data_IF_645812007141
#
_entry.id   IF_645812007141
#
_cell.length_a   1.000
_cell.length_b   1.000
_cell.length_c   1.000
_cell.angle_alpha   90.00
_cell.angle_beta   90.00
_cell.angle_gamma   90.00
#
_symmetry.space_group_name_H-M   'P 1'
#
loop_
_entity.id
_entity.type
_entity.pdbx_description
1 polymer ?
#
# COMPACT_ATOMS: atom_id res chain seq x y z
N UNK A 1 15.20 -5.76 -47.61
CA UNK A 1 15.26 -6.24 -47.29
C UNK A 1 14.87 -5.75 -46.68
N UNK A 2 15.13 -5.83 -46.71
CA UNK A 2 14.45 -5.92 -46.26
C UNK A 2 14.52 -4.72 -45.86
N UNK A 3 14.14 -4.87 -46.02
CA UNK A 3 14.55 -4.52 -45.23
C UNK A 3 14.11 -4.29 -44.25
N UNK A 4 13.68 -3.56 -44.81
CA UNK A 4 13.78 -3.43 -44.41
C UNK A 4 13.38 -2.72 -43.97
N UNK A 5 14.10 -2.35 -43.60
CA UNK A 5 14.51 -1.62 -43.34
C UNK A 5 13.74 -0.76 -42.75
N UNK A 6 14.03 -0.64 -42.37
CA UNK A 6 13.21 0.06 -41.44
C UNK A 6 13.28 0.87 -41.12
N UNK A 7 13.24 1.60 -41.11
CA UNK A 7 13.32 1.97 -40.48
C UNK A 7 13.23 2.69 -39.46
N UNK A 8 13.32 3.16 -39.59
CA UNK A 8 13.30 3.55 -39.07
C UNK A 8 13.14 4.76 -37.85
N UNK A 9 13.03 4.64 -38.05
CA UNK A 9 13.15 5.30 -37.27
C UNK A 9 13.93 5.84 -36.54
N UNK A 10 15.30 5.27 -36.11
CA UNK A 10 16.37 6.08 -35.51
C UNK A 10 15.66 5.72 -33.74
N UNK A 11 14.64 4.98 -33.88
CA UNK A 11 14.33 4.62 -32.37
C UNK A 11 15.12 3.44 -31.60
N UNK A 12 15.45 4.26 -30.54
CA UNK A 12 16.05 3.25 -29.61
C UNK A 12 16.00 1.87 -29.52
N UNK A 13 14.54 1.70 -29.59
CA UNK A 13 13.69 0.20 -29.48
C UNK A 13 14.17 -0.95 -31.08
N UNK A 14 13.78 0.02 -31.50
CA UNK A 14 14.61 -0.39 -33.49
C UNK A 14 16.15 -1.02 -33.80
N UNK A 15 16.75 -0.48 -33.01
CA UNK A 15 18.18 -0.74 -33.15
C UNK A 15 18.57 -2.05 -32.09
N UNK A 16 17.82 -2.30 -31.31
CA UNK A 16 17.82 -3.62 -30.19
C UNK A 16 17.58 -4.91 -30.86
N UNK A 17 18.92 -5.62 -31.11
CA UNK A 17 18.74 -7.33 -31.90
C UNK A 17 17.92 -8.24 -30.68
N UNK A 18 16.60 -8.29 -30.42
CA UNK A 18 16.03 -9.10 -29.25
C UNK A 18 16.04 -10.50 -29.62
N UNK A 19 16.13 -10.88 -31.13
CA UNK A 19 16.56 -12.22 -31.31
C UNK A 19 17.76 -13.08 -31.10
N UNK A 20 18.93 -11.97 -30.56
CA UNK A 20 20.08 -12.88 -29.67
C UNK A 20 19.34 -13.15 -28.54
N UNK A 21 18.52 -13.05 -28.14
CA UNK A 21 17.96 -13.58 -26.56
C UNK A 21 16.60 -14.76 -26.92
N UNK A 22 16.47 -14.80 -28.11
CA UNK A 22 15.97 -16.10 -28.64
C UNK A 22 15.57 -17.24 -28.27
N UNK A 23 17.09 -17.64 -27.78
CA UNK A 23 17.20 -19.36 -27.25
C UNK A 23 17.10 -19.05 -25.95
N UNK A 24 17.59 -18.20 -25.28
CA UNK A 24 17.83 -18.27 -23.84
C UNK A 24 16.11 -17.77 -23.61
N UNK A 25 15.17 -16.82 -23.73
CA UNK A 25 14.35 -17.19 -24.06
C UNK A 25 13.57 -17.91 -23.84
N UNK A 26 13.42 -18.60 -24.81
CA UNK A 26 12.97 -20.37 -24.97
C UNK A 26 12.90 -21.24 -24.06
N UNK A 27 14.71 -21.40 -23.39
CA UNK A 27 14.71 -21.98 -22.72
C UNK A 27 14.68 -21.95 -21.16
N UNK A 28 14.16 -20.12 -20.83
CA UNK A 28 14.49 -19.45 -19.28
C UNK A 28 12.90 -20.35 -18.90
N UNK A 29 12.89 -20.59 -17.48
CA UNK A 29 12.24 -20.59 -16.78
C UNK A 29 11.45 -20.01 -16.37
N UNK A 30 10.17 -20.25 -16.49
CA UNK A 30 9.29 -18.70 -15.67
C UNK A 30 9.10 -19.15 -13.80
N UNK A 31 9.78 -18.24 -13.46
CA UNK A 31 9.68 -18.16 -11.91
C UNK A 31 8.07 -17.45 -11.42
N UNK A 32 7.68 -18.78 -11.25
CA UNK A 32 6.13 -18.75 -10.67
C UNK A 32 6.65 -17.55 -9.05
N UNK A 33 6.96 -16.55 -8.98
CA UNK A 33 6.40 -15.77 -8.31
C UNK A 33 5.46 -15.94 -7.91
N UNK A 34 5.29 -17.03 -6.69
CA UNK A 34 4.10 -17.13 -5.66
C UNK A 34 4.19 -15.19 -4.95
N UNK A 35 3.22 -14.35 -5.44
CA UNK A 35 2.92 -13.14 -4.41
C UNK A 35 2.21 -14.10 -3.49
N UNK A 36 3.01 -14.50 -2.42
CA UNK A 36 2.27 -15.03 -1.50
C UNK A 36 1.67 -14.09 -0.92
N UNK A 37 0.15 -14.46 -1.08
CA UNK A 37 -0.85 -13.91 -0.40
C UNK A 37 -0.60 -13.24 1.03
N UNK A 38 -0.97 -12.28 1.44
CA UNK A 38 -0.51 -11.66 2.55
C UNK A 38 -1.75 -12.35 3.43
N UNK A 39 -0.91 -13.61 4.58
CA UNK A 39 -1.91 -13.82 5.30
C UNK A 39 -3.24 -12.71 5.94
N UNK A 40 -3.64 -13.26 6.06
CA UNK A 40 -5.04 -12.47 7.48
C UNK A 40 -4.17 -12.48 9.11
N UNK A 41 -4.34 -11.17 9.13
CA UNK A 41 -3.98 -11.36 11.11
C UNK A 41 -3.73 -9.69 11.37
N UNK A 42 -2.87 -9.75 12.14
CA UNK A 42 -2.19 -8.13 12.78
C UNK A 42 -1.68 -8.25 12.20
N UNK A 43 -1.14 -6.73 11.97
CA UNK A 43 0.55 -6.00 11.25
C UNK A 43 0.83 -4.72 11.64
N UNK A 44 2.26 -4.27 12.09
CA UNK A 44 2.70 -3.03 12.18
C UNK A 44 2.98 -3.04 11.46
N UNK A 45 2.42 -1.17 10.64
CA UNK A 45 2.79 -0.99 9.31
C UNK A 45 3.14 0.34 9.78
N UNK A 46 3.85 1.13 8.58
CA UNK A 46 3.68 2.16 8.73
C UNK A 46 3.44 3.27 7.26
N UNK A 47 2.43 4.23 7.75
CA UNK A 47 1.69 5.17 6.51
C UNK A 47 2.42 5.52 5.41
N UNK A 48 2.86 5.00 4.63
CA UNK A 48 3.77 5.05 3.23
C UNK A 48 3.35 6.39 2.66
N UNK A 49 2.10 6.43 2.58
CA UNK A 49 1.71 7.29 1.62
C UNK A 49 -0.30 7.30 1.77
N UNK A 50 -0.48 8.60 1.74
CA UNK A 50 -1.94 8.75 1.70
C UNK A 50 -2.95 9.61 0.29
N UNK A 51 -3.34 9.71 -0.43
CA UNK A 51 -3.69 10.10 -1.16
C UNK A 51 -5.61 10.48 -1.65
N UNK A 52 -5.97 12.02 -1.53
CA UNK A 52 -7.35 12.16 -1.60
C UNK A 52 -7.50 11.72 -3.16
N UNK A 53 -8.49 11.08 -3.88
CA UNK A 53 -8.32 10.51 -5.38
C UNK A 53 -10.22 9.95 -5.58
N UNK A 54 -10.70 9.32 -6.26
CA UNK A 54 -11.87 8.90 -6.48
C UNK A 54 -12.08 7.70 -6.75
N UNK A 55 -13.00 7.14 -6.41
CA UNK A 55 -13.44 5.87 -6.60
C UNK A 55 -13.83 5.66 -8.09
N UNK A 56 -12.79 4.42 -8.56
CA UNK A 56 -13.09 4.54 -10.02
C UNK A 56 -14.75 4.16 -10.44
N UNK A 57 -14.90 2.89 -9.51
CA UNK A 57 -16.47 2.30 -9.79
C UNK A 57 -17.84 3.46 -9.69
N UNK A 58 -17.64 4.19 -8.57
CA UNK A 58 -18.89 5.29 -8.01
C UNK A 58 -18.81 6.57 -8.32
N UNK A 59 -17.11 7.19 -8.92
CA UNK A 59 -16.84 8.74 -8.68
C UNK A 59 -16.53 9.13 -7.48
N UNK A 60 -16.89 8.67 -6.53
CA UNK A 60 -16.81 9.60 -4.54
C UNK A 60 -15.62 9.52 -4.40
N UNK A 61 -15.53 10.58 -3.62
CA UNK A 61 -14.03 11.07 -2.87
C UNK A 61 -14.32 9.76 -2.37
N UNK A 62 -12.65 9.45 -2.38
CA UNK A 62 -11.93 8.62 -1.13
C UNK A 62 -10.14 8.62 -0.92
N UNK A 63 -10.20 8.40 0.19
CA UNK A 63 -8.72 8.51 0.57
C UNK A 63 -8.38 7.13 0.75
N UNK A 64 -6.81 7.35 -0.20
CA UNK A 64 -5.98 5.55 -0.02
C UNK A 64 -5.08 5.96 0.60
N UNK A 65 -5.13 4.86 1.31
CA UNK A 65 -3.52 4.90 2.43
C UNK A 65 -2.86 3.57 1.53
N UNK A 66 -1.75 3.99 1.84
CA UNK A 66 -0.26 3.05 1.16
C UNK A 66 0.13 2.66 2.24
N UNK A 67 -0.01 1.31 2.95
CA UNK A 67 0.56 0.97 4.53
C UNK A 67 1.86 -0.36 3.96
N UNK A 68 2.88 0.17 4.57
CA UNK A 68 4.06 -0.50 4.30
C UNK A 68 4.02 -2.06 5.80
N UNK A 69 4.38 -2.79 5.70
CA UNK A 69 3.92 -3.75 6.79
C UNK A 69 5.77 -3.70 6.99
N UNK A 70 5.87 -3.58 8.75
CA UNK A 70 6.89 -3.51 9.42
C UNK A 70 7.32 -4.81 10.27
N UNK A 71 6.27 -5.32 10.42
CA UNK A 71 6.04 -6.92 11.74
C UNK A 71 5.01 -7.17 11.64
N UNK A 72 4.74 -8.57 12.27
CA UNK A 72 5.68 -9.31 12.64
C UNK A 72 6.38 -10.02 11.31
N UNK A 73 5.77 -10.39 10.01
CA UNK A 73 6.27 -11.00 8.70
C UNK A 73 5.99 -10.11 7.51
N UNK A 74 6.25 -10.51 6.66
CA UNK A 74 6.13 -10.06 5.17
C UNK A 74 6.61 -8.76 4.95
N UNK A 75 7.73 -8.37 5.81
CA UNK A 75 8.04 -7.00 5.75
C UNK A 75 8.51 -6.56 4.61
N UNK A 76 8.16 -5.42 4.48
CA UNK A 76 7.89 -4.68 3.11
C UNK A 76 6.81 -5.01 2.57
N UNK A 77 6.25 -5.60 2.34
CA UNK A 77 5.13 -5.81 1.50
C UNK A 77 3.87 -4.68 1.90
N UNK A 78 3.12 -4.32 1.24
CA UNK A 78 1.97 -3.12 0.96
C UNK A 78 1.05 -3.49 1.31
N UNK A 79 0.02 -2.80 1.99
CA UNK A 79 -1.40 -2.91 2.49
C UNK A 79 -2.14 -2.04 2.04
N UNK A 80 -3.47 -1.97 1.46
CA UNK A 80 -4.09 -0.82 1.32
C UNK A 80 -5.67 -0.64 2.13
N UNK A 81 -5.56 0.41 2.38
CA UNK A 81 -6.98 0.70 2.88
C UNK A 81 -7.70 2.22 2.05
N UNK A 82 -8.75 1.74 1.59
CA UNK A 82 -9.73 3.00 1.55
C UNK A 82 -10.93 3.73 2.42
N UNK A 83 -10.97 4.82 2.45
CA UNK A 83 -11.96 5.40 3.22
C UNK A 83 -12.95 5.99 1.90
N UNK A 84 -14.00 5.58 1.34
CA UNK A 84 -14.68 5.91 0.37
C UNK A 84 -15.75 7.17 1.17
N UNK A 85 -15.78 8.18 0.23
CA UNK A 85 -16.67 9.21 1.23
C UNK A 85 -18.00 9.56 0.50
N UNK A 86 -18.96 8.76 0.58
CA UNK A 86 -20.08 8.28 0.62
C UNK A 86 -21.86 8.87 1.35
N UNK A 87 -21.16 8.08 2.63
CA UNK A 87 -22.51 8.28 3.25
C UNK A 87 -21.93 8.82 4.53
N UNK A 88 -22.46 9.25 5.43
CA UNK A 88 -22.62 9.53 6.81
C UNK A 88 -21.98 8.31 8.04
N UNK A 89 -21.39 7.15 7.42
CA UNK A 89 -21.24 5.95 8.29
C UNK A 89 -19.80 6.01 7.27
N UNK A 90 -19.53 6.79 6.56
CA UNK A 90 -17.83 6.83 5.74
C UNK A 90 -17.35 7.87 6.41
N UNK A 91 -18.18 8.38 6.88
CA UNK A 91 -17.55 10.10 7.00
C UNK A 91 -17.01 9.53 8.37
N UNK A 92 -17.85 8.89 9.31
CA UNK A 92 -18.08 8.34 10.51
C UNK A 92 -16.46 7.56 10.60
N UNK A 93 -16.31 6.11 9.72
CA UNK A 93 -15.62 5.80 10.09
C UNK A 93 -13.87 6.49 9.23
N UNK A 94 -14.05 7.36 8.22
CA UNK A 94 -12.71 8.12 8.22
C UNK A 94 -12.19 9.33 9.39
N UNK A 95 -13.10 9.66 10.10
CA UNK A 95 -12.92 10.75 11.51
C UNK A 95 -12.10 9.42 12.79
N UNK A 96 -12.71 8.65 12.39
CA UNK A 96 -12.10 7.38 13.88
C UNK A 96 -11.03 7.09 12.76
N UNK A 97 -10.37 7.07 12.27
CA UNK A 97 -9.31 6.36 11.52
C UNK A 97 -7.99 7.33 11.47
N UNK A 98 -8.79 8.94 11.11
CA UNK A 98 -7.69 10.28 11.35
C UNK A 98 -7.27 10.24 12.79
N UNK A 99 -8.49 10.43 13.62
CA UNK A 99 -8.41 10.23 15.39
C UNK A 99 -7.57 9.48 15.48
N UNK A 100 -7.39 8.17 15.40
CA UNK A 100 -6.44 6.68 15.73
C UNK A 100 -5.33 7.15 15.14
N UNK A 101 -4.71 8.02 14.11
CA UNK A 101 -3.71 8.30 13.44
C UNK A 101 -2.92 9.42 14.15
N UNK A 102 -4.50 10.10 14.87
CA UNK A 102 -3.58 11.36 15.65
C UNK A 102 -4.06 13.09 15.31
N UNK A 103 -4.72 12.63 13.98
CA UNK A 103 -5.29 13.54 13.72
C UNK A 103 -6.72 13.99 13.79
N UNK A 104 -6.50 14.99 14.08
CA UNK A 104 -8.43 15.75 14.92
C UNK A 104 -8.47 16.93 13.61
N UNK A 105 -9.48 17.04 12.54
CA UNK A 105 -9.58 17.90 12.31
C UNK A 105 -11.18 18.66 12.42
N UNK A 106 -11.14 19.94 12.41
CA UNK A 106 -12.35 20.61 12.70
C UNK A 106 -13.19 20.43 11.65
N UNK A 107 -12.72 20.46 10.77
CA UNK A 107 -13.63 20.51 9.07
C UNK A 107 -12.84 19.10 8.32
N UNK A 108 -13.65 18.36 7.57
CA UNK A 108 -12.90 17.74 6.39
C UNK A 108 -12.78 18.24 4.94
N UNK A 109 -12.99 19.61 5.46
CA UNK A 109 -12.01 20.53 4.32
C UNK A 109 -10.61 21.04 4.77
N UNK A 110 -10.34 20.72 5.91
CA UNK A 110 -9.21 20.52 6.32
C UNK A 110 -8.22 19.48 5.76
N UNK A 111 -8.59 18.46 5.24
CA UNK A 111 -7.93 17.23 5.50
C UNK A 111 -6.68 17.59 4.06
N UNK A 112 -7.22 17.84 3.29
CA UNK A 112 -6.10 17.92 1.65
C UNK A 112 -4.50 18.58 2.75
N UNK A 113 -5.06 19.76 3.24
CA UNK A 113 -3.41 20.31 3.38
C UNK A 113 -2.71 19.71 4.65
N UNK A 114 -3.21 18.88 5.35
CA UNK A 114 -3.26 18.03 6.57
C UNK A 114 -2.63 16.49 6.28
N UNK A 115 -2.75 16.23 5.14
CA UNK A 115 -2.60 14.55 4.69
C UNK A 115 -0.87 14.10 5.13
N UNK A 116 -0.10 15.08 4.89
CA UNK A 116 1.26 15.14 4.97
C UNK A 116 1.38 14.96 6.48
N UNK A 117 0.41 14.99 7.61
CA UNK A 117 0.88 14.80 9.12
C UNK A 117 0.45 13.21 9.27
N UNK A 118 -0.14 12.40 7.95
CA UNK A 118 -0.30 11.17 8.32
C UNK A 118 0.89 10.34 7.74
N UNK A 119 2.04 10.84 7.14
CA UNK A 119 3.03 10.15 6.38
C UNK A 119 4.08 9.72 7.52
N UNK A 120 4.29 8.64 7.70
CA UNK A 120 5.25 7.72 8.75
C UNK A 120 4.62 7.58 10.65
N UNK A 121 3.03 7.78 10.03
CA UNK A 121 2.65 7.01 11.40
C UNK A 121 2.67 5.38 11.73
N UNK A 122 2.90 5.17 12.75
CA UNK A 122 2.71 3.68 12.93
C UNK A 122 1.73 3.29 13.31
N UNK A 123 1.10 2.28 12.84
CA UNK A 123 -0.07 1.81 12.99
C UNK A 123 -0.46 0.31 12.96
N UNK A 124 -1.00 -0.43 13.64
CA UNK A 124 -1.05 -1.63 14.23
C UNK A 124 -2.64 -1.42 12.94
N UNK A 125 -2.62 -2.63 12.41
CA UNK A 125 -3.73 -3.00 11.83
C UNK A 125 -4.56 -4.40 11.66
N UNK A 126 -5.68 -4.73 11.20
CA UNK A 126 -6.21 -6.26 10.80
C UNK A 126 -6.44 -6.27 9.91
N UNK A 127 -5.98 -7.48 8.87
CA UNK A 127 -5.93 -8.05 7.30
C UNK A 127 -7.10 -8.85 7.77
N UNK A 128 -7.86 -8.98 7.00
CA UNK A 128 -9.34 -9.93 6.81
C UNK A 128 -9.81 -9.95 5.36
N UNK A 129 -9.56 -11.26 5.27
CA UNK A 129 -10.03 -11.72 3.77
C UNK A 129 -11.42 -12.28 3.83
N UNK A 130 -12.73 -11.24 2.95
CA UNK A 130 -14.06 -11.97 3.04
C UNK A 130 -13.93 -12.34 0.88
N UNK A 131 -14.55 -13.46 1.06
CA UNK A 131 -14.37 -14.02 -1.03
C UNK A 131 -13.14 -13.29 -0.74
N UNK A 132 -13.95 -12.66 -2.46
CA UNK A 132 -12.50 -11.96 -3.15
C UNK A 132 -12.07 -11.01 -2.55
N UNK A 133 -12.78 -10.13 -1.74
CA UNK A 133 -12.75 -8.56 -0.46
C UNK A 133 -11.18 -9.02 0.07
N UNK A 134 -10.28 -8.30 0.14
CA UNK A 134 -9.28 -7.68 1.22
C UNK A 134 -9.73 -6.77 1.96
N UNK A 135 -9.64 -6.32 3.76
CA UNK A 135 -10.08 -5.37 4.09
C UNK A 135 -8.62 -4.90 5.26
N UNK A 136 -8.33 -3.79 5.34
CA UNK A 136 -7.51 -3.68 6.56
C UNK A 136 -8.12 -2.40 6.81
N UNK A 137 -8.13 -2.95 8.63
CA UNK A 137 -9.02 -2.14 9.43
C UNK A 137 -7.73 -1.45 10.40
N UNK A 138 -7.63 0.08 10.67
CA UNK A 138 -6.80 0.41 11.49
C UNK A 138 -7.30 0.09 12.62
N UNK A 139 -6.66 -0.25 13.79
CA UNK A 139 -7.03 -0.65 15.08
C UNK A 139 -6.48 0.22 16.20
N UNK A 140 -5.48 0.68 16.10
CA UNK A 140 -4.33 1.62 16.84
C UNK A 140 -2.99 2.35 16.76
N UNK A 141 -2.88 3.58 16.95
CA UNK A 141 -1.37 4.09 16.43
C UNK A 141 -0.30 3.36 17.20
N UNK A 142 0.67 2.66 16.70
CA UNK A 142 1.91 2.73 17.39
C UNK A 142 2.99 4.25 18.49
N UNK A 143 2.79 4.55 19.30
CA UNK A 143 3.46 5.55 19.60
C UNK A 143 5.04 5.09 20.55
N UNK A 144 5.94 5.29 19.39
CA UNK A 144 7.61 5.29 19.74
C UNK A 144 7.99 6.60 20.70
N UNK A 145 8.45 6.04 21.82
CA UNK A 145 8.80 7.33 22.78
C UNK A 145 9.76 7.70 22.60
N UNK A 146 11.19 6.43 22.42
CA UNK A 146 12.42 7.11 22.30
C UNK A 146 13.00 7.65 20.67
N UNK A 147 12.59 6.64 19.94
CA UNK A 147 13.40 6.82 18.67
C UNK A 147 13.63 5.69 18.37
N UNK A 148 14.51 5.29 17.37
CA UNK A 148 15.87 4.16 17.36
C UNK A 148 14.94 3.20 17.26
N UNK A 149 14.73 2.17 18.63
CA UNK A 149 14.79 0.68 18.67
C UNK A 149 13.09 0.39 18.94
N UNK A 150 12.50 1.37 19.86
CA UNK A 150 10.84 0.86 19.62
C UNK A 150 10.06 0.15 18.54
N UNK A 151 10.70 0.90 17.43
CA UNK A 151 10.39 -0.35 16.80
C UNK A 151 10.31 -2.09 16.54
N UNK A 152 11.59 -1.98 17.17
CA UNK A 152 12.06 -3.13 17.30
C UNK A 152 11.29 -4.13 18.46
N UNK A 153 11.40 -2.86 19.41
CA UNK A 153 10.30 -3.52 20.49
C UNK A 153 8.66 -3.79 20.58
N UNK A 154 8.59 -2.91 19.79
CA UNK A 154 6.88 -2.75 19.57
C UNK A 154 7.04 -3.98 18.09
N UNK A 155 7.80 -4.52 17.83
CA UNK A 155 7.70 -5.65 16.87
C UNK A 155 7.69 -6.90 17.71
N UNK A 156 8.15 -6.81 19.13
CA UNK A 156 8.09 -7.94 20.07
C UNK A 156 6.82 -8.20 20.72
N UNK A 157 6.53 -6.95 21.16
CA UNK A 157 5.23 -6.91 21.78
C UNK A 157 4.17 -7.31 20.79
N UNK A 158 4.04 -7.35 19.99
CA UNK A 158 3.02 -7.71 18.87
C UNK A 158 3.34 -9.03 18.25
N UNK A 159 4.18 -9.57 18.56
CA UNK A 159 4.29 -11.09 17.93
C UNK A 159 3.89 -11.59 19.55
N UNK A 160 4.30 -11.29 20.91
CA UNK A 160 4.14 -11.92 21.95
C UNK A 160 2.45 -11.91 22.43
N UNK A 161 1.56 -11.01 22.07
CA UNK A 161 0.20 -11.58 21.96
C UNK A 161 -0.68 -12.01 21.21
N UNK A 162 -0.12 -12.34 20.00
CA UNK A 162 -0.97 -12.53 18.79
C UNK A 162 -0.84 -14.13 18.77
#
# INVERSE_FOLDING_TARGET
MDTHDFPTGGDTADNIDLAQFDDDFAHAEVEEREFETIPDGKYQVNVERVELTRAQSSGNPMLKWTLRILAPKVRGRLLWRNNVMATHENIKWLKTDLHTCGLDLGKLSELPASLEKLIDVKLEVTKRTRGDNENVYINRRIVLEDGGDEYDAAARDALAPF
#
